data_IF_510474018389
#
_entry.id   IF_510474018389
#
_cell.length_a   1.000
_cell.length_b   1.000
_cell.length_c   1.000
_cell.angle_alpha   90.00
_cell.angle_beta   90.00
_cell.angle_gamma   90.00
#
_symmetry.space_group_name_H-M   'P 1'
#
loop_
_entity.id
_entity.type
_entity.pdbx_description
1 polymer ?
#
# COMPACT_ATOMS: atom_id res chain seq x y z
N UNK A 1 -38.49 -46.54 62.40
CA UNK A 1 -37.85 -47.01 61.03
C UNK A 1 -38.90 -46.44 60.15
N UNK A 2 -37.94 -45.35 59.13
CA UNK A 2 -37.98 -45.14 57.97
C UNK A 2 -36.95 -43.66 57.72
N UNK A 3 -36.86 -44.12 56.65
CA UNK A 3 -35.19 -43.73 55.75
C UNK A 3 -35.65 -42.29 55.54
N UNK A 4 -34.08 -41.55 55.63
CA UNK A 4 -33.64 -40.09 54.83
C UNK A 4 -33.76 -40.07 53.70
N UNK A 5 -33.98 -38.88 53.46
CA UNK A 5 -32.57 -37.80 52.67
C UNK A 5 -33.29 -38.36 50.97
N UNK A 6 -33.12 -36.71 50.86
CA UNK A 6 -32.60 -36.56 48.74
C UNK A 6 -32.54 -35.71 48.32
N UNK A 7 -31.94 -34.15 48.96
CA UNK A 7 -31.82 -33.15 48.06
C UNK A 7 -30.48 -33.15 47.17
N UNK A 8 -31.08 -33.47 45.66
CA UNK A 8 -29.89 -33.53 44.96
C UNK A 8 -29.41 -32.06 44.47
N UNK A 9 -28.64 -31.30 44.65
CA UNK A 9 -27.53 -29.79 44.05
C UNK A 9 -27.25 -30.42 43.55
N UNK A 10 -27.55 -30.07 41.84
CA UNK A 10 -26.52 -30.38 40.74
C UNK A 10 -25.61 -29.25 40.82
N UNK A 11 -24.31 -29.45 41.32
CA UNK A 11 -23.47 -28.14 41.33
C UNK A 11 -23.19 -28.03 39.56
N UNK A 12 -22.96 -26.91 38.88
CA UNK A 12 -22.78 -26.64 37.23
C UNK A 12 -21.42 -26.32 37.45
N UNK A 13 -20.30 -27.11 37.48
CA UNK A 13 -18.83 -26.71 37.21
C UNK A 13 -18.81 -25.77 35.90
N UNK A 14 -18.56 -24.46 36.40
CA UNK A 14 -18.20 -23.45 34.93
C UNK A 14 -16.99 -23.21 34.81
N UNK A 15 -16.56 -24.44 33.98
CA UNK A 15 -15.28 -24.20 33.22
C UNK A 15 -14.49 -22.68 33.30
N UNK A 16 -14.01 -21.68 33.96
CA UNK A 16 -13.11 -20.67 33.59
C UNK A 16 -12.23 -20.61 33.13
N UNK A 17 -12.31 -20.77 31.39
CA UNK A 17 -10.80 -20.82 30.93
C UNK A 17 -10.30 -19.76 31.17
N UNK A 18 -8.81 -19.45 30.93
CA UNK A 18 -8.07 -17.95 31.32
C UNK A 18 -8.02 -18.02 30.12
N UNK A 19 -8.46 -16.50 29.46
CA UNK A 19 -8.10 -15.89 28.53
C UNK A 19 -6.79 -15.17 28.57
N UNK A 20 -6.45 -16.12 27.61
CA UNK A 20 -4.73 -15.74 26.74
C UNK A 20 -4.81 -13.98 26.77
N UNK A 21 -4.49 -13.77 27.66
CA UNK A 21 -3.71 -12.10 27.52
C UNK A 21 -2.76 -12.64 26.97
N UNK A 22 -2.82 -12.03 25.05
CA UNK A 22 -1.26 -11.83 24.36
C UNK A 22 -1.09 -10.16 24.57
N UNK A 23 0.14 -10.65 25.96
CA UNK A 23 0.74 -9.29 25.80
C UNK A 23 2.07 -9.34 24.88
N UNK A 24 1.70 -8.81 23.73
CA UNK A 24 2.55 -8.23 22.86
C UNK A 24 3.34 -7.13 22.98
N UNK A 25 4.46 -6.56 23.14
CA UNK A 25 4.89 -5.20 23.10
C UNK A 25 4.43 -4.91 21.92
N UNK A 26 3.93 -3.63 21.60
CA UNK A 26 3.65 -2.99 19.68
C UNK A 26 4.77 -2.41 19.82
N UNK A 27 5.64 -2.92 18.99
CA UNK A 27 6.96 -2.27 18.41
C UNK A 27 6.98 -1.90 17.61
N UNK A 28 6.60 -0.29 17.49
CA UNK A 28 6.27 1.14 17.02
C UNK A 28 7.61 1.41 15.91
N UNK A 29 7.69 0.92 14.65
CA UNK A 29 8.84 1.42 13.51
C UNK A 29 8.38 2.40 13.53
N UNK A 30 8.81 3.93 14.24
CA UNK A 30 8.45 5.26 13.68
C UNK A 30 9.43 5.23 11.86
N UNK A 31 10.32 4.71 11.46
CA UNK A 31 10.91 4.97 10.03
C UNK A 31 10.08 4.60 8.95
N UNK A 32 9.04 3.85 9.69
CA UNK A 32 7.83 3.13 8.46
C UNK A 32 7.72 3.96 7.56
N UNK A 33 6.92 5.08 8.47
CA UNK A 33 6.78 6.40 7.60
C UNK A 33 7.71 6.44 6.31
N UNK A 34 9.07 6.95 6.40
CA UNK A 34 9.66 6.90 5.68
C UNK A 34 10.05 6.25 4.53
N UNK A 35 9.38 4.90 4.50
CA UNK A 35 9.94 3.66 3.76
C UNK A 35 9.50 4.11 2.38
N UNK A 36 10.10 3.52 1.39
CA UNK A 36 9.65 3.64 -0.14
C UNK A 36 8.89 2.53 -0.78
N UNK A 37 7.63 2.61 -0.91
CA UNK A 37 7.13 1.53 -1.96
C UNK A 37 7.49 1.58 -2.92
N UNK A 38 8.14 0.03 -3.16
CA UNK A 38 8.66 0.03 -4.85
C UNK A 38 7.73 -0.88 -5.31
N UNK A 39 6.77 -0.83 -6.88
CA UNK A 39 6.27 -1.79 -7.11
C UNK A 39 7.03 -2.08 -8.16
N UNK A 40 7.55 -3.53 -8.74
CA UNK A 40 8.40 -3.89 -10.12
C UNK A 40 7.66 -3.59 -11.64
N UNK A 41 7.79 -2.95 -12.05
CA UNK A 41 7.74 -2.98 -13.76
C UNK A 41 6.94 -3.81 -14.11
N UNK A 42 7.41 -5.16 -14.16
CA UNK A 42 6.68 -6.35 -14.57
C UNK A 42 5.48 -6.53 -13.77
N UNK A 43 4.92 -6.02 -12.48
CA UNK A 43 3.70 -6.33 -12.36
C UNK A 43 2.98 -4.91 -12.62
N UNK A 44 2.91 -4.23 -13.14
CA UNK A 44 2.19 -2.61 -13.91
C UNK A 44 1.69 -3.08 -14.71
N UNK A 45 0.67 -2.80 -15.30
CA UNK A 45 -0.45 -2.59 -16.22
C UNK A 45 -0.05 -2.22 -17.27
N UNK A 46 1.01 -1.63 -17.83
CA UNK A 46 1.44 -0.13 -18.19
C UNK A 46 2.68 -0.79 -19.03
N UNK A 47 3.32 -2.17 -18.73
CA UNK A 47 4.71 -2.22 -19.87
C UNK A 47 4.89 -1.99 -21.40
N UNK A 48 5.69 -1.66 -21.59
CA UNK A 48 5.87 -0.81 -23.23
C UNK A 48 5.01 0.40 -23.31
N UNK A 49 4.16 0.91 -22.34
CA UNK A 49 4.04 2.45 -22.27
C UNK A 49 4.93 3.48 -21.67
N UNK A 50 4.57 4.49 -22.31
CA UNK A 50 5.07 5.79 -21.79
C UNK A 50 4.69 6.19 -20.24
N UNK A 51 5.97 6.73 -19.54
CA UNK A 51 5.81 7.27 -17.95
C UNK A 51 4.43 8.23 -18.14
N UNK A 52 4.68 9.06 -19.31
CA UNK A 52 3.86 10.37 -19.44
C UNK A 52 2.19 10.11 -19.45
N UNK A 53 1.53 11.14 -19.26
CA UNK A 53 0.07 10.65 -18.78
C UNK A 53 -0.35 9.66 -17.42
N UNK A 54 0.53 9.27 -16.54
CA UNK A 54 0.43 8.59 -15.36
C UNK A 54 0.94 9.88 -14.14
N UNK A 55 -0.45 8.96 -13.22
CA UNK A 55 0.30 9.88 -11.66
C UNK A 55 -0.36 8.93 -11.06
N UNK A 56 0.45 8.96 -9.55
CA UNK A 56 0.19 8.27 -8.47
C UNK A 56 -0.68 8.93 -7.45
N UNK A 57 -1.74 8.42 -7.05
CA UNK A 57 -3.03 9.29 -6.36
C UNK A 57 -3.19 8.52 -5.11
N UNK A 58 -3.13 9.15 -3.92
CA UNK A 58 -4.16 8.61 -2.40
C UNK A 58 -5.28 9.75 -2.42
N UNK A 59 -6.03 8.95 -1.65
CA UNK A 59 -7.34 9.44 -1.03
C UNK A 59 -6.53 10.53 0.37
N UNK A 60 -7.46 11.37 -0.05
CA UNK A 60 -7.20 12.86 0.99
C UNK A 60 -8.03 13.44 1.05
N UNK A 61 -8.77 13.48 2.35
CA UNK A 61 -9.89 13.92 2.93
C UNK A 61 -11.30 13.46 1.59
N UNK A 62 -11.59 13.88 0.63
CA UNK A 62 -12.62 13.90 0.27
C UNK A 62 -12.22 13.98 -1.55
N UNK A 63 -11.18 14.03 -1.91
CA UNK A 63 -10.64 13.76 -3.14
C UNK A 63 -9.62 12.86 -3.03
N UNK A 64 -9.32 12.34 -4.40
CA UNK A 64 -7.80 11.48 -4.59
C UNK A 64 -6.64 12.93 -4.90
N UNK A 65 -5.69 12.89 -4.59
CA UNK A 65 -4.52 14.23 -4.47
C UNK A 65 -3.31 13.26 -4.89
N UNK A 66 -2.48 13.84 -6.02
CA UNK A 66 -1.36 13.29 -6.66
C UNK A 66 -0.39 13.58 -5.14
N UNK A 67 0.38 12.10 -5.16
CA UNK A 67 1.76 12.20 -4.11
C UNK A 67 2.84 12.10 -4.75
N UNK A 68 3.85 12.04 -4.10
CA UNK A 68 5.02 12.09 -4.86
C UNK A 68 5.20 10.62 -5.13
N UNK A 69 5.71 10.44 -6.76
CA UNK A 69 6.47 9.14 -7.23
C UNK A 69 7.50 9.37 -8.50
N UNK A 70 8.26 8.33 -8.79
CA UNK A 70 9.39 8.29 -9.95
C UNK A 70 8.90 6.81 -10.23
N UNK A 71 8.71 6.85 -11.30
CA UNK A 71 9.15 5.93 -12.29
C UNK A 71 11.31 5.71 -12.60
N UNK A 72 11.68 4.63 -12.11
CA UNK A 72 12.88 4.71 -11.62
C UNK A 72 13.22 3.28 -13.07
N UNK A 73 13.77 3.84 -14.09
CA UNK A 73 14.33 3.13 -14.92
C UNK A 73 15.47 2.48 -14.51
N UNK A 74 16.17 1.28 -14.82
CA UNK A 74 17.26 0.65 -14.71
C UNK A 74 18.08 0.76 -15.58
N UNK A 75 19.60 0.91 -15.02
CA UNK A 75 21.14 0.52 -15.99
C UNK A 75 21.32 -0.78 -16.05
N UNK A 76 22.25 -0.86 -17.21
CA UNK A 76 22.52 -2.40 -17.18
C UNK A 76 23.16 -3.13 -16.12
N UNK A 77 23.57 -2.57 -15.11
CA UNK A 77 24.16 -2.99 -13.58
C UNK A 77 22.83 -2.97 -12.39
N UNK A 78 21.61 -3.02 -12.99
CA UNK A 78 20.68 -3.09 -12.39
C UNK A 78 20.26 -1.97 -11.54
N UNK A 79 21.00 -0.75 -11.02
CA UNK A 79 20.96 0.24 -10.35
C UNK A 79 19.88 1.29 -11.20
N UNK A 80 19.58 2.11 -10.15
CA UNK A 80 18.60 3.71 -10.72
C UNK A 80 19.14 4.15 -12.01
N UNK A 81 18.68 4.53 -13.06
CA UNK A 81 19.54 5.00 -14.53
C UNK A 81 19.77 6.40 -14.28
N UNK A 82 20.79 7.08 -14.48
CA UNK A 82 20.85 8.85 -14.21
C UNK A 82 20.96 9.26 -15.38
N UNK A 83 20.44 10.20 -16.22
CA UNK A 83 20.87 10.34 -17.44
C UNK A 83 22.04 11.04 -17.18
N UNK A 84 22.69 10.95 -18.23
CA UNK A 84 24.74 11.82 -18.34
C UNK A 84 25.19 10.91 -17.53
N UNK A 85 25.21 9.48 -16.97
CA UNK A 85 25.76 8.86 -16.37
C UNK A 85 26.61 7.76 -17.69
N UNK A 86 27.77 7.60 -17.21
CA UNK A 86 28.23 6.15 -17.70
C UNK A 86 28.16 5.28 -18.46
N UNK A 87 27.04 4.59 -17.26
CA UNK A 87 26.19 3.31 -17.58
C UNK A 87 24.98 3.62 -18.27
N UNK A 88 24.84 2.92 -19.64
CA UNK A 88 23.59 2.89 -19.95
C UNK A 88 22.37 2.71 -19.63
N UNK A 89 21.19 3.12 -19.90
CA UNK A 89 19.88 2.19 -19.22
C UNK A 89 19.40 1.44 -20.11
N UNK A 90 19.25 0.32 -18.88
CA UNK A 90 18.55 -0.93 -19.65
C UNK A 90 16.98 -1.09 -20.50
N UNK A 91 17.13 -0.77 -21.76
CA UNK A 91 15.54 -0.60 -22.40
C UNK A 91 15.68 0.46 -22.71
N UNK A 92 14.79 1.47 -22.98
CA UNK A 92 14.36 2.52 -23.15
C UNK A 92 13.71 3.59 -21.83
N UNK A 93 14.23 5.00 -21.71
CA UNK A 93 13.98 5.72 -20.58
C UNK A 93 12.83 6.21 -20.91
N UNK A 94 12.19 6.63 -19.84
CA UNK A 94 10.57 6.88 -19.73
C UNK A 94 9.97 5.69 -20.37
N UNK A 95 10.20 4.47 -20.29
CA UNK A 95 9.01 3.21 -21.00
C UNK A 95 9.05 2.60 -19.41
N UNK A 96 8.10 1.80 -19.67
CA UNK A 96 8.14 0.87 -18.34
C UNK A 96 8.26 -0.61 -18.58
N UNK A 97 9.16 -0.71 -18.22
CA UNK A 97 10.00 -2.01 -18.77
C UNK A 97 9.82 -2.82 -16.93
N UNK A 98 10.13 -4.31 -17.59
CA UNK A 98 10.06 -5.12 -16.74
C UNK A 98 10.87 -5.08 -15.63
N UNK A 99 12.30 -4.28 -15.36
CA UNK A 99 13.21 -4.60 -14.88
C UNK A 99 12.71 -3.02 -13.80
N UNK A 100 12.78 -2.16 -14.10
CA UNK A 100 12.20 -0.89 -13.73
C UNK A 100 11.28 -0.91 -12.40
N UNK A 101 11.35 0.20 -11.87
CA UNK A 101 10.25 0.49 -10.31
C UNK A 101 9.09 1.53 -10.66
N UNK A 102 7.69 1.36 -9.84
CA UNK A 102 7.39 2.66 -9.23
C UNK A 102 7.58 3.33 -8.21
N UNK A 103 8.36 4.01 -7.59
CA UNK A 103 8.43 4.33 -6.62
C UNK A 103 7.49 5.48 -5.66
N UNK A 104 6.99 5.15 -4.51
CA UNK A 104 6.52 6.40 -3.78
C UNK A 104 6.68 6.31 -2.29
N UNK A 105 6.26 7.29 -1.27
CA UNK A 105 6.18 6.76 -0.01
C UNK A 105 5.47 6.32 0.44
N UNK A 106 5.35 5.27 1.69
CA UNK A 106 4.77 4.66 2.41
C UNK A 106 3.46 5.26 3.39
N UNK A 107 4.14 6.58 3.84
CA UNK A 107 3.18 7.91 4.60
C UNK A 107 2.15 8.40 3.64
N UNK A 108 2.56 8.57 1.84
CA UNK A 108 1.70 9.02 1.47
C UNK A 108 0.12 8.48 0.74
N UNK A 109 0.76 6.91 0.90
CA UNK A 109 -0.54 6.23 1.17
C UNK A 109 -2.00 6.67 1.89
N UNK A 110 -3.29 6.40 1.31
CA UNK A 110 -4.39 7.06 2.03
C UNK A 110 -5.40 5.97 2.45
N UNK A 111 -6.52 6.13 2.49
CA UNK A 111 -7.61 5.46 2.47
C UNK A 111 -7.89 5.01 1.47
N UNK A 112 -8.73 3.39 1.78
CA UNK A 112 -9.79 2.95 -0.30
C UNK A 112 -10.20 4.18 -0.66
N UNK A 113 -10.40 4.58 -1.88
CA UNK A 113 -11.18 5.07 -2.93
C UNK A 113 -12.62 4.64 -2.55
N UNK A 114 -13.61 5.81 -2.49
CA UNK A 114 -15.07 5.18 -2.33
C UNK A 114 -15.38 5.67 -3.56
N UNK A 115 -17.08 5.99 -3.66
CA UNK A 115 -18.16 6.29 -4.96
C UNK A 115 -17.94 7.57 -4.96
N UNK A 116 -17.91 8.15 -3.78
CA UNK A 116 -18.20 9.93 -3.70
C UNK A 116 -16.64 10.49 -4.35
N UNK A 117 -15.70 9.92 -3.56
CA UNK A 117 -13.96 10.36 -4.41
C UNK A 117 -13.83 10.11 -6.10
N UNK A 118 -14.62 8.80 -6.16
CA UNK A 118 -14.18 8.68 -7.95
C UNK A 118 -15.28 9.19 -9.00
N UNK A 119 -15.88 9.81 -8.05
CA UNK A 119 -16.95 10.79 -8.74
C UNK A 119 -16.05 12.24 -9.26
N UNK A 120 -14.89 12.67 -8.48
CA UNK A 120 -13.96 13.58 -9.15
C UNK A 120 -13.01 13.37 -9.59
N UNK A 121 -12.65 12.28 -10.10
CA UNK A 121 -11.52 11.51 -10.63
C UNK A 121 -11.49 12.37 -11.84
N UNK A 122 -10.50 13.13 -12.38
CA UNK A 122 -9.83 13.31 -13.97
C UNK A 122 -8.84 11.96 -13.89
N UNK A 123 -9.47 11.32 -15.21
CA UNK A 123 -8.92 10.16 -15.58
C UNK A 123 -8.93 8.64 -15.45
N UNK A 124 -8.69 7.45 -15.43
CA UNK A 124 -9.00 6.41 -15.03
C UNK A 124 -7.87 5.69 -14.17
N UNK A 125 -8.54 4.88 -13.08
CA UNK A 125 -7.83 4.04 -12.01
C UNK A 125 -7.62 2.79 -12.83
N UNK A 126 -6.27 2.37 -12.88
CA UNK A 126 -5.64 0.97 -13.92
C UNK A 126 -4.89 0.36 -13.29
N UNK A 127 -4.57 0.82 -11.51
CA UNK A 127 -4.05 -0.40 -10.81
C UNK A 127 -4.27 0.09 -8.93
N UNK A 128 -4.55 -0.29 -8.05
CA UNK A 128 -4.91 -0.38 -6.77
C UNK A 128 -3.39 -0.80 -5.60
N UNK A 129 -2.73 -0.46 -5.53
CA UNK A 129 -1.85 -0.97 -4.46
C UNK A 129 -2.18 -0.32 -3.05
N UNK A 130 -1.81 -2.11 -2.58
CA UNK A 130 -2.86 -1.83 -1.11
C UNK A 130 -1.28 -2.52 0.03
N UNK A 131 -1.30 -1.85 0.77
CA UNK A 131 -0.68 -2.76 1.80
C UNK A 131 -1.36 -2.88 3.25
N UNK A 132 -1.00 -3.82 3.45
CA UNK A 132 -1.88 -4.27 4.41
C UNK A 132 -0.87 -4.95 6.20
N UNK A 133 -1.24 -3.97 7.01
CA UNK A 133 -0.28 -4.35 8.48
C UNK A 133 -1.39 -3.93 9.70
N UNK A 134 -1.10 -5.75 9.99
CA UNK A 134 -1.94 -5.37 11.62
C UNK A 134 -3.69 -4.73 11.62
N UNK A 135 -4.10 -5.12 10.42
CA UNK A 135 -5.42 -4.83 10.18
C UNK A 135 -5.73 -3.68 9.38
N UNK A 136 -4.77 -2.88 9.61
CA UNK A 136 -4.52 -1.40 9.03
C UNK A 136 -4.32 -1.39 7.25
N UNK A 137 -5.22 -1.05 6.27
CA UNK A 137 -5.09 -1.03 5.09
C UNK A 137 -4.55 0.29 4.51
N UNK A 138 -3.42 0.74 3.64
CA UNK A 138 -3.18 2.08 3.25
C UNK A 138 -3.30 1.74 1.45
N UNK A 139 -3.55 2.65 1.14
CA UNK A 139 -3.70 2.29 -0.56
C UNK A 139 -3.18 3.83 -1.47
N UNK A 140 -3.04 3.24 -2.47
CA UNK A 140 -2.31 4.16 -3.45
C UNK A 140 -2.67 3.65 -5.26
N UNK A 141 -2.68 4.93 -6.05
CA UNK A 141 -3.58 4.90 -6.93
C UNK A 141 -3.14 4.91 -8.11
N UNK A 142 -2.26 3.64 -9.51
CA UNK A 142 -2.13 4.18 -10.70
C UNK A 142 -2.63 4.68 -11.28
N UNK A 143 -3.21 6.03 -11.78
CA UNK A 143 -4.21 6.66 -12.70
C UNK A 143 -3.68 7.23 -14.37
N UNK A 144 -4.41 6.50 -15.57
CA UNK A 144 -4.24 7.15 -16.65
C UNK A 144 -5.12 8.36 -17.07
N UNK A 145 -4.28 9.08 -17.59
CA UNK A 145 -4.94 10.33 -18.26
C UNK A 145 -4.99 11.23 -16.90
N UNK A 146 -3.84 11.45 -15.87
CA UNK A 146 -4.45 12.51 -15.03
C UNK A 146 -2.81 12.87 -14.96
N UNK A 147 -2.44 14.20 -15.29
CA UNK A 147 -1.04 15.10 -14.99
C UNK A 147 -0.77 15.39 -14.35
N UNK A 148 -1.61 15.35 -13.28
CA UNK A 148 -1.73 15.97 -12.05
C UNK A 148 -0.36 15.46 -11.12
N UNK A 149 0.10 16.15 -10.35
CA UNK A 149 1.58 16.50 -9.49
C UNK A 149 1.66 16.73 -8.51
N UNK A 150 1.95 16.21 -7.39
CA UNK A 150 2.19 16.82 -5.94
C UNK A 150 2.95 17.99 -5.56
N UNK A 151 2.83 19.14 -4.52
CA UNK A 151 3.62 20.03 -4.73
C UNK A 151 4.06 19.48 -3.28
N UNK A 152 4.33 18.78 -2.48
CA UNK A 152 5.11 17.81 -1.85
C UNK A 152 6.58 17.83 -1.92
N UNK A 153 7.54 18.25 -1.11
CA UNK A 153 9.07 18.39 -1.03
C UNK A 153 9.87 17.43 -0.05
N UNK A 154 10.33 16.47 -0.23
CA UNK A 154 11.16 16.01 1.23
C UNK A 154 12.63 16.22 1.10
#
# INVERSE_FOLDING_TARGET
MQAKAGVIVCFLYTLMFPALVSAGLAVNNPSRQYEVTAVKGSELPIIGQSTEGYSVMAVEGAKLSPIPFQFDDKNTKGLVFISGASVKVDGKENVVEAQDELAFMYRDMGLKVNSVVMASLEGTIISEFEINEEGVSRYAYLVKGNSQRSDKVY
#
